data_IF_097522810954
#
_entry.id   IF_097522810954
#
_cell.length_a   1.000
_cell.length_b   1.000
_cell.length_c   1.000
_cell.angle_alpha   90.00
_cell.angle_beta   90.00
_cell.angle_gamma   90.00
#
_symmetry.space_group_name_H-M   'P 1'
#
loop_
_entity.id
_entity.type
_entity.pdbx_description
1 polymer ?
#
# COMPACT_ATOMS: atom_id res chain seq x y z
N UNK A 1 -34.07 -6.10 20.74
CA UNK A 1 -33.29 -7.13 20.98
C UNK A 1 -32.44 -6.65 19.62
N UNK A 2 -30.75 -5.89 20.42
CA UNK A 2 -30.04 -5.29 19.49
C UNK A 2 -29.49 -6.71 18.57
N UNK A 3 -29.63 -7.37 17.32
CA UNK A 3 -28.87 -7.68 16.53
C UNK A 3 -27.27 -7.33 16.41
N UNK A 4 -26.48 -8.24 17.89
CA UNK A 4 -25.31 -7.66 17.72
C UNK A 4 -24.32 -8.28 16.13
N UNK A 5 -24.23 -7.71 15.68
CA UNK A 5 -23.06 -8.51 14.59
C UNK A 5 -22.42 -9.03 14.69
N UNK A 6 -22.50 -10.30 14.69
CA UNK A 6 -21.37 -11.32 15.09
C UNK A 6 -20.20 -11.27 14.33
N UNK A 7 -19.37 -10.64 14.70
CA UNK A 7 -17.92 -10.86 13.67
C UNK A 7 -17.24 -11.66 14.03
N UNK A 8 -17.43 -12.26 12.57
CA UNK A 8 -16.46 -13.63 12.11
C UNK A 8 -15.24 -13.25 12.37
N UNK A 9 -14.43 -14.57 12.94
CA UNK A 9 -12.94 -14.42 13.51
C UNK A 9 -11.83 -14.04 12.09
N UNK A 10 -11.68 -13.21 12.00
CA UNK A 10 -10.11 -12.35 11.28
C UNK A 10 -9.50 -13.90 11.40
N UNK A 11 -9.18 -14.23 10.69
CA UNK A 11 -7.82 -15.10 9.73
C UNK A 11 -6.84 -14.63 10.32
N UNK A 12 -5.92 -15.67 9.99
CA UNK A 12 -4.28 -15.19 10.82
C UNK A 12 -4.01 -14.00 9.56
N UNK A 13 -4.10 -14.35 8.56
CA UNK A 13 -3.45 -13.20 7.13
C UNK A 13 -4.35 -12.03 7.76
N UNK A 14 -5.83 -12.06 7.86
CA UNK A 14 -5.95 -10.43 8.01
C UNK A 14 -5.29 -10.12 9.81
N UNK A 15 -5.20 -10.74 10.42
CA UNK A 15 -4.45 -10.29 11.66
C UNK A 15 -3.55 -10.21 11.04
N UNK A 16 -2.03 -10.56 10.66
CA UNK A 16 -1.17 -10.02 9.98
C UNK A 16 -1.01 -8.77 9.22
N UNK A 17 -2.09 -8.82 7.96
CA UNK A 17 -2.30 -7.75 7.53
C UNK A 17 -2.68 -6.37 8.03
N UNK A 18 -3.40 -6.22 9.68
CA UNK A 18 -3.73 -5.23 9.94
C UNK A 18 -2.50 -4.69 10.83
N UNK A 19 -1.69 -5.67 11.61
CA UNK A 19 -0.48 -5.45 12.46
C UNK A 19 0.17 -4.87 11.47
N UNK A 20 0.84 -5.17 10.86
CA UNK A 20 1.45 -4.72 9.30
C UNK A 20 1.17 -3.26 8.99
N UNK A 21 -0.03 -3.08 8.73
CA UNK A 21 -0.40 -1.69 8.63
C UNK A 21 -0.49 -0.73 9.35
N UNK A 22 -0.88 -1.09 10.96
CA UNK A 22 -0.47 -0.50 11.94
C UNK A 22 0.98 0.10 12.22
N UNK A 23 1.95 -0.89 12.21
CA UNK A 23 3.33 -0.86 12.03
C UNK A 23 3.89 -0.20 10.65
N UNK A 24 3.15 -0.10 9.54
CA UNK A 24 4.18 0.58 8.32
C UNK A 24 5.48 1.33 8.57
N UNK A 25 5.37 2.22 9.84
CA UNK A 25 6.69 3.02 9.66
C UNK A 25 8.03 2.44 10.15
N UNK A 26 7.47 1.00 10.37
CA UNK A 26 8.59 0.17 10.63
C UNK A 26 9.08 -1.32 9.91
N UNK A 27 8.59 -0.66 8.31
CA UNK A 27 8.92 -1.71 7.81
C UNK A 27 9.82 -1.09 6.55
N UNK A 28 10.88 -1.70 6.41
CA UNK A 28 12.37 -1.08 5.48
C UNK A 28 12.16 -1.77 4.20
N UNK A 29 12.46 -3.13 4.24
CA UNK A 29 12.35 -4.18 2.71
C UNK A 29 10.94 -4.71 3.07
N UNK A 30 10.45 -5.15 1.49
CA UNK A 30 9.47 -6.44 1.57
C UNK A 30 10.12 -7.32 0.44
N UNK A 31 11.08 -7.46 0.65
CA UNK A 31 11.85 -8.62 -0.27
C UNK A 31 11.12 -10.32 0.09
N UNK A 32 10.74 -10.96 -0.63
CA UNK A 32 10.41 -12.15 -0.37
C UNK A 32 9.03 -12.60 0.03
N UNK A 33 8.38 -11.14 -0.02
CA UNK A 33 6.88 -11.27 0.43
C UNK A 33 5.83 -11.60 -0.78
N UNK A 34 5.11 -12.02 -0.87
CA UNK A 34 4.04 -12.04 -1.65
C UNK A 34 3.25 -10.73 -2.40
N UNK A 35 3.25 -10.68 -3.77
CA UNK A 35 2.51 -9.78 -4.44
C UNK A 35 1.05 -9.18 -3.62
N UNK A 36 0.33 -10.66 -3.77
CA UNK A 36 -0.73 -10.35 -3.08
C UNK A 36 -1.43 -10.39 -1.66
N UNK A 37 -0.30 -10.30 -0.75
CA UNK A 37 -0.17 -9.37 0.13
C UNK A 37 0.24 -7.91 0.29
N UNK A 38 1.39 -7.81 -0.72
CA UNK A 38 1.97 -6.25 -0.59
C UNK A 38 0.74 -5.41 -1.31
N UNK A 39 0.23 -6.05 -2.13
CA UNK A 39 -1.40 -5.26 -2.96
C UNK A 39 -2.49 -4.57 -1.86
N UNK A 40 -2.10 -5.78 -0.54
CA UNK A 40 -3.19 -5.42 0.60
C UNK A 40 -3.06 -4.36 1.86
N UNK A 41 -1.35 -4.72 1.59
CA UNK A 41 -0.66 -3.53 2.80
C UNK A 41 -0.36 -2.17 2.11
N UNK A 42 1.03 -1.98 1.26
CA UNK A 42 1.19 -0.83 0.66
C UNK A 42 0.16 0.45 -0.02
N UNK A 43 -1.32 0.09 0.06
CA UNK A 43 -1.75 1.07 -0.56
C UNK A 43 -2.78 1.79 0.57
N UNK A 44 -2.04 1.49 1.94
CA UNK A 44 -2.15 2.40 3.24
C UNK A 44 -1.30 3.11 3.66
N UNK A 45 -0.22 2.87 3.17
CA UNK A 45 1.36 3.69 2.82
C UNK A 45 1.09 5.17 2.70
N UNK A 46 1.64 5.88 3.38
CA UNK A 46 1.93 7.19 3.18
C UNK A 46 2.96 7.38 2.26
N UNK A 47 3.26 8.73 1.52
CA UNK A 47 4.10 9.05 0.37
C UNK A 47 5.88 8.70 0.96
N UNK A 48 6.21 8.96 2.42
CA UNK A 48 7.03 8.42 2.49
C UNK A 48 7.22 7.23 2.78
N UNK A 49 6.52 6.51 3.94
CA UNK A 49 6.63 5.36 3.49
C UNK A 49 6.79 4.57 2.75
N UNK A 50 6.59 4.65 1.14
CA UNK A 50 6.34 4.14 0.12
C UNK A 50 7.72 4.28 -0.35
N UNK A 51 7.57 5.65 -0.57
CA UNK A 51 9.50 5.73 -0.91
C UNK A 51 10.66 4.91 -0.48
N UNK A 52 10.47 5.09 1.19
CA UNK A 52 11.36 4.19 1.92
C UNK A 52 11.28 2.69 1.58
N UNK A 53 10.28 1.95 1.32
CA UNK A 53 9.94 0.86 0.92
C UNK A 53 10.62 0.31 -0.08
N UNK A 54 10.55 1.00 -1.37
CA UNK A 54 11.05 1.00 -2.70
C UNK A 54 12.62 1.15 -2.51
N UNK A 55 12.68 2.00 -1.96
CA UNK A 55 14.29 2.55 -2.00
C UNK A 55 14.81 1.25 -1.42
N UNK A 56 14.66 0.36 -0.54
CA UNK A 56 15.70 -0.46 0.18
C UNK A 56 14.68 -1.85 0.19
N UNK A 57 14.27 -2.13 -1.23
CA UNK A 57 13.62 -3.58 -1.91
C UNK A 57 13.96 -3.58 -2.94
N UNK A 58 14.78 -4.85 -3.43
CA UNK A 58 15.03 -5.24 -4.31
C UNK A 58 13.98 -6.14 -5.51
N UNK A 59 12.62 -6.20 -4.94
CA UNK A 59 11.72 -6.85 -5.71
C UNK A 59 11.61 -5.76 -6.70
N UNK A 60 10.68 -6.14 -8.08
CA UNK A 60 10.08 -5.12 -8.59
C UNK A 60 8.76 -5.30 -7.95
N UNK A 61 8.18 -3.77 -7.45
CA UNK A 61 7.01 -3.78 -7.11
C UNK A 61 6.33 -2.40 -8.20
N UNK A 62 6.74 -1.93 -9.26
CA UNK A 62 5.96 -1.34 -9.94
C UNK A 62 4.62 -1.84 -10.49
N UNK A 63 4.32 -3.00 -10.53
CA UNK A 63 2.60 -3.39 -10.83
C UNK A 63 1.73 -3.18 -9.40
N UNK A 64 2.32 -2.62 -8.46
CA UNK A 64 1.67 -2.41 -7.14
C UNK A 64 2.08 -0.47 -7.13
N UNK A 65 3.23 -0.32 -7.04
CA UNK A 65 3.04 1.02 -6.78
C UNK A 65 3.23 2.28 -7.81
N UNK A 66 3.50 1.84 -9.27
CA UNK A 66 2.97 2.53 -10.00
C UNK A 66 1.53 3.51 -10.04
N UNK A 67 0.20 2.53 -9.59
CA UNK A 67 -0.84 3.20 -9.27
C UNK A 67 -0.80 4.27 -8.33
N UNK A 68 -0.20 3.83 -7.12
CA UNK A 68 -0.03 4.58 -5.70
C UNK A 68 0.41 5.82 -6.12
N UNK A 69 1.72 6.08 -6.96
CA UNK A 69 2.23 6.83 -7.05
C UNK A 69 1.41 7.79 -8.13
N UNK A 70 0.88 7.66 -8.87
CA UNK A 70 -0.36 8.27 -9.40
C UNK A 70 -1.41 9.02 -8.92
N UNK A 71 -1.87 8.10 -7.70
CA UNK A 71 -3.06 8.89 -7.06
C UNK A 71 -1.94 9.45 -5.98
N UNK A 72 -0.38 9.52 -5.66
CA UNK A 72 -0.59 10.76 -4.82
C UNK A 72 0.07 11.54 -5.71
N UNK A 73 0.69 12.04 -6.95
CA UNK A 73 0.56 12.82 -8.02
C UNK A 73 -0.39 13.75 -8.37
N UNK A 74 -1.73 12.95 -8.44
CA UNK A 74 -3.26 13.61 -8.71
C UNK A 74 -3.82 14.30 -7.15
N UNK A 75 -2.92 13.69 -6.13
CA UNK A 75 -3.95 14.16 -4.65
C UNK A 75 -2.97 15.63 -4.68
N UNK A 76 -1.49 15.69 -5.09
CA UNK A 76 -0.72 17.04 -4.50
C UNK A 76 -0.55 17.87 -5.81
N UNK A 77 -1.18 17.60 -7.12
CA UNK A 77 -1.04 18.65 -7.98
C UNK A 77 -2.53 18.68 -8.98
N UNK A 78 -3.15 18.06 -8.42
CA UNK A 78 -4.73 17.39 -9.12
C UNK A 78 -4.82 17.09 -10.68
N UNK A 79 -5.85 16.90 -10.73
CA UNK A 79 -6.00 15.69 -11.86
C UNK A 79 -5.90 16.63 -13.31
N UNK A 80 -5.89 17.72 -13.31
CA UNK A 80 -5.47 18.54 -14.43
C UNK A 80 -3.98 18.61 -15.14
N UNK A 81 -3.29 17.81 -14.19
CA UNK A 81 -1.72 18.12 -14.54
C UNK A 81 -1.47 16.89 -14.36
N UNK A 82 -2.07 15.65 -14.44
CA UNK A 82 -2.08 14.25 -14.24
C UNK A 82 -1.71 13.23 -15.99
N UNK A 83 -2.66 13.88 -16.65
CA UNK A 83 -2.36 13.66 -18.10
C UNK A 83 -1.35 14.01 -19.20
N UNK A 84 -0.25 14.84 -18.47
CA UNK A 84 1.15 15.33 -18.99
C UNK A 84 2.04 14.33 -18.83
N UNK A 85 2.24 13.85 -17.44
CA UNK A 85 3.37 13.27 -17.63
C UNK A 85 3.57 11.85 -17.96
N UNK A 86 2.17 11.15 -18.39
CA UNK A 86 2.78 10.02 -18.81
C UNK A 86 2.39 10.33 -20.37
N UNK A 87 2.98 11.27 -21.16
CA UNK A 87 3.42 11.04 -22.80
C UNK A 87 4.70 11.16 -22.57
N UNK A 88 5.88 10.51 -22.03
CA UNK A 88 7.26 10.25 -22.79
C UNK A 88 7.66 9.24 -23.08
#
# INVERSE_FOLDING_TARGET
MEFGIRRKPLSLVELCVRRVIDNLRYVGSVDGVEMELLKRILPHCTQEQLTRIESRTQMDLSSITDPLWKLFYQRQFGEEHTKDVTSR
#
